data_IF_144991887019
#
_entry.id   IF_144991887019
#
_cell.length_a   1.000
_cell.length_b   1.000
_cell.length_c   1.000
_cell.angle_alpha   90.00
_cell.angle_beta   90.00
_cell.angle_gamma   90.00
#
_symmetry.space_group_name_H-M   'P 1'
#
loop_
_entity.id
_entity.type
_entity.pdbx_description
1 polymer ?
#
# COMPACT_ATOMS: atom_id res chain seq x y z
N UNK A 1 14.11 -21.40 -10.16
CA UNK A 1 13.49 -20.13 -10.30
C UNK A 1 11.82 -19.49 -9.44
N UNK A 2 12.28 -19.10 -8.35
CA UNK A 2 11.10 -18.53 -7.64
C UNK A 2 9.99 -17.81 -8.71
N UNK A 3 8.59 -18.53 -9.02
CA UNK A 3 8.14 -18.34 -9.32
C UNK A 3 7.41 -16.44 -9.26
N UNK A 4 7.33 -15.68 -10.28
CA UNK A 4 7.59 -14.15 -10.20
C UNK A 4 5.84 -14.04 -10.18
N UNK A 5 5.52 -14.18 -9.00
CA UNK A 5 4.49 -14.09 -8.55
C UNK A 5 3.46 -13.02 -8.95
N UNK A 6 2.12 -13.56 -9.50
CA UNK A 6 1.38 -12.75 -10.70
C UNK A 6 0.77 -11.44 -9.37
N UNK A 7 1.68 -10.11 -9.81
CA UNK A 7 0.92 -9.39 -9.18
C UNK A 7 -0.13 -8.85 -10.00
N UNK A 8 -1.16 -8.92 -9.43
CA UNK A 8 -2.56 -8.52 -10.05
C UNK A 8 -2.62 -6.99 -10.05
N UNK A 9 -2.04 -6.19 -10.64
CA UNK A 9 -3.07 -4.58 -10.64
C UNK A 9 -3.97 -4.23 -10.16
N UNK A 10 -4.16 -2.95 -9.17
CA UNK A 10 -4.62 -2.89 -8.34
C UNK A 10 -5.56 -3.56 -7.22
N UNK A 11 -4.77 -4.74 -7.26
CA UNK A 11 -5.62 -6.20 -5.91
C UNK A 11 -4.44 -5.59 -4.99
N UNK A 12 -5.52 -5.32 -3.74
CA UNK A 12 -4.54 -5.72 -2.19
C UNK A 12 -5.48 -6.61 -1.50
N UNK A 13 -4.85 -7.14 -0.82
CA UNK A 13 -5.64 -8.79 -0.16
C UNK A 13 -5.41 -7.83 1.59
N UNK A 14 -6.39 -7.85 1.95
CA UNK A 14 -6.54 -7.47 3.12
C UNK A 14 -5.36 -7.78 4.60
N UNK A 15 -5.30 -9.14 4.14
CA UNK A 15 -4.68 -10.22 5.26
C UNK A 15 -3.46 -10.50 4.31
N UNK A 16 -2.87 -9.68 3.98
CA UNK A 16 -1.45 -9.63 2.98
C UNK A 16 -0.74 -8.39 3.56
N UNK A 17 0.81 -8.63 3.88
CA UNK A 17 2.07 -7.46 4.31
C UNK A 17 2.41 -7.20 2.83
N UNK A 18 2.77 -5.65 2.54
CA UNK A 18 3.13 -5.35 1.05
C UNK A 18 4.77 -4.60 1.99
N UNK A 19 5.15 -4.61 0.74
CA UNK A 19 6.37 -3.27 0.63
C UNK A 19 6.02 -2.10 0.19
N UNK A 20 6.47 -0.99 0.48
CA UNK A 20 6.01 0.19 -0.37
C UNK A 20 6.37 0.27 -1.91
N UNK A 21 7.55 -0.45 -2.01
CA UNK A 21 7.44 -1.02 -3.79
C UNK A 21 6.38 -1.34 -4.51
N UNK A 22 5.96 -2.46 -4.06
CA UNK A 22 4.70 -3.18 -3.69
C UNK A 22 3.80 -2.35 -3.85
N UNK A 23 2.56 -1.90 -3.13
CA UNK A 23 2.03 -1.01 -2.86
C UNK A 23 1.85 0.39 -3.87
N UNK A 24 3.52 0.92 -4.45
CA UNK A 24 3.40 1.76 -5.59
C UNK A 24 3.31 0.84 -6.68
N UNK A 25 3.79 0.14 -7.26
CA UNK A 25 3.43 -0.71 -8.24
C UNK A 25 2.32 -0.72 -8.21
N UNK A 26 1.23 -2.10 -7.65
CA UNK A 26 0.51 -2.66 -7.53
C UNK A 26 -0.75 -1.48 -7.99
N UNK A 27 -0.62 0.01 -6.93
CA UNK A 27 -1.77 1.21 -7.25
C UNK A 27 -1.29 1.98 -8.21
N UNK A 28 -0.35 1.82 -8.91
CA UNK A 28 0.31 2.96 -9.55
C UNK A 28 0.49 4.36 -8.94
N UNK A 29 1.12 4.30 -7.66
CA UNK A 29 0.97 5.15 -7.11
C UNK A 29 2.67 5.72 -7.25
N UNK A 30 2.68 7.09 -7.48
CA UNK A 30 3.53 7.96 -7.44
C UNK A 30 4.13 8.48 -6.18
N UNK A 31 5.83 8.34 -6.05
CA UNK A 31 6.46 8.69 -4.62
C UNK A 31 6.08 10.16 -3.94
N UNK A 32 5.20 10.86 -5.08
CA UNK A 32 4.54 12.46 -4.19
C UNK A 32 3.18 11.93 -3.64
N UNK A 33 2.45 10.89 -4.13
CA UNK A 33 0.88 10.45 -3.78
C UNK A 33 1.24 9.70 -2.72
N UNK A 34 2.51 8.76 -2.43
CA UNK A 34 2.41 7.84 -1.18
C UNK A 34 2.99 8.62 -0.01
N UNK A 35 4.14 10.13 -0.33
CA UNK A 35 4.28 10.88 1.01
C UNK A 35 3.31 11.94 1.04
N UNK A 36 2.09 12.34 0.65
CA UNK A 36 0.71 12.84 0.62
C UNK A 36 -0.10 11.78 1.67
N UNK A 37 -0.40 10.52 1.37
CA UNK A 37 -0.75 9.20 2.15
C UNK A 37 -0.74 9.05 3.67
N UNK A 38 0.92 9.14 3.21
CA UNK A 38 1.06 9.08 4.69
C UNK A 38 1.48 10.28 5.60
N UNK A 39 1.72 11.59 5.32
CA UNK A 39 1.01 12.66 5.46
C UNK A 39 -0.39 12.61 6.20
N UNK A 40 -1.30 11.96 5.57
CA UNK A 40 -2.59 11.88 5.82
C UNK A 40 -3.30 11.08 6.52
N UNK A 41 -2.72 10.17 7.29
CA UNK A 41 -2.51 8.79 8.04
C UNK A 41 -2.48 7.62 7.40
N UNK A 42 -1.94 7.33 6.34
CA UNK A 42 -1.72 5.80 5.53
C UNK A 42 -0.61 5.11 6.94
N UNK A 43 -0.76 4.35 7.52
CA UNK A 43 -0.04 3.44 8.43
C UNK A 43 1.46 3.07 7.86
N UNK A 44 2.00 2.95 8.22
CA UNK A 44 3.58 2.61 7.05
C UNK A 44 4.37 1.74 8.60
N UNK A 45 4.45 0.47 8.52
CA UNK A 45 5.12 -0.51 9.70
C UNK A 45 6.70 -0.02 9.22
N UNK A 46 7.85 -0.01 9.85
CA UNK A 46 8.87 -0.16 9.95
C UNK A 46 9.40 -1.22 10.83
N UNK A 47 10.42 -2.46 10.00
CA UNK A 47 10.60 -3.41 10.40
C UNK A 47 12.19 -3.53 10.35
N UNK A 48 13.40 -2.81 10.79
CA UNK A 48 14.72 -2.41 10.71
C UNK A 48 14.93 -1.23 9.78
N UNK A 49 15.59 -1.74 8.83
CA UNK A 49 15.46 -1.40 7.29
C UNK A 49 14.20 -0.83 6.27
N UNK A 50 13.55 -1.49 6.44
CA UNK A 50 12.25 -1.58 5.47
C UNK A 50 10.81 -1.29 6.29
N UNK A 51 10.29 -0.65 5.33
CA UNK A 51 8.97 -0.43 5.10
C UNK A 51 7.59 -1.09 4.84
N UNK A 52 6.76 -1.20 5.62
CA UNK A 52 6.07 -2.31 5.00
C UNK A 52 3.97 -1.50 5.42
N UNK A 53 3.18 -2.03 4.77
CA UNK A 53 2.01 -1.80 4.72
C UNK A 53 1.36 -3.00 4.83
N UNK A 54 0.28 -2.79 5.47
CA UNK A 54 -0.50 -4.09 6.18
C UNK A 54 -1.72 -3.76 5.04
N UNK A 55 -2.35 -4.82 4.35
CA UNK A 55 -3.10 -4.84 3.35
C UNK A 55 -4.90 -4.13 3.96
N UNK A 56 -5.18 -4.66 4.67
CA UNK A 56 -5.66 -4.04 5.60
C UNK A 56 -6.42 -2.82 6.31
N UNK A 57 -5.11 -2.11 6.32
CA UNK A 57 -4.96 -0.81 7.27
C UNK A 57 -4.80 0.45 5.44
N UNK A 58 -4.45 -0.11 4.85
CA UNK A 58 -4.32 0.24 3.34
C UNK A 58 -5.50 0.42 2.35
N UNK A 59 -6.63 -0.57 3.48
CA UNK A 59 -7.96 -0.62 2.13
C UNK A 59 -8.61 0.29 3.41
N UNK A 60 -8.81 0.50 4.97
CA UNK A 60 -9.19 1.13 5.39
C UNK A 60 -9.04 2.48 5.27
N UNK A 61 -7.75 2.76 4.99
CA UNK A 61 -7.10 3.95 4.62
C UNK A 61 -7.85 4.83 3.58
N UNK A 62 -7.55 3.81 2.61
CA UNK A 62 -8.70 3.97 0.89
C UNK A 62 -10.39 4.43 1.53
N UNK A 63 -10.98 3.68 2.08
CA UNK A 63 -12.25 3.81 2.67
C UNK A 63 -12.47 5.00 3.48
N UNK A 64 -11.68 5.63 4.34
CA UNK A 64 -11.63 6.68 4.82
C UNK A 64 -11.17 7.95 4.08
N UNK A 65 -11.20 8.36 2.90
CA UNK A 65 -10.87 9.04 2.47
C UNK A 65 -11.11 9.12 1.21
N UNK A 66 -12.29 8.11 0.91
CA UNK A 66 -13.71 8.24 -0.40
C UNK A 66 -14.57 8.52 0.61
N UNK A 67 -15.40 9.58 1.29
CA UNK A 67 -16.60 9.92 0.93
C UNK A 67 -16.42 11.73 0.19
N UNK A 68 -15.58 12.02 -0.74
CA UNK A 68 -16.13 13.20 -1.87
C UNK A 68 -17.06 12.59 -2.90
N UNK A 69 -18.36 13.01 -2.62
CA UNK A 69 -19.67 13.47 -3.61
C UNK A 69 -19.17 14.00 -4.91
#
# INVERSE_FOLDING_TARGET
>A
MADKSQYFEGVIHADAVYTLEEVKKRMRLGAAALRTARRHGLKVHRVGSRNYIIGKEFIDYISQTEIVS
#
